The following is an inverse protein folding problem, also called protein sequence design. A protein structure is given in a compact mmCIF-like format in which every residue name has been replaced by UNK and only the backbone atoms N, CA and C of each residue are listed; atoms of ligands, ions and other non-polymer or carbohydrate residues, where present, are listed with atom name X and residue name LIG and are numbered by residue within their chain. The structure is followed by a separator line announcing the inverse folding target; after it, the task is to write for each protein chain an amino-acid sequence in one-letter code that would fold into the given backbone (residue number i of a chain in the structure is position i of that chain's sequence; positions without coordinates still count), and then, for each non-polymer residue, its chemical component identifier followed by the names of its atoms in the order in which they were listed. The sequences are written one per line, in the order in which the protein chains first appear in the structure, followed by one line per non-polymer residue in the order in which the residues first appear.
data_IF_254231898652
#
_entry.id   IF_254231898652
#
_cell.length_a   1.000
_cell.length_b   1.000
_cell.length_c   1.000
_cell.angle_alpha   90.00
_cell.angle_beta   90.00
_cell.angle_gamma   90.00
#
_symmetry.space_group_name_H-M   'P 1'
#
loop_
_entity.id
_entity.type
_entity.pdbx_description
1 polymer ?
#
# COMPACT_ATOMS: atom_id res chain seq x y z
N UNK A 1 -100.77 -31.16 -8.27
CA UNK A 1 -100.54 -32.12 -9.06
C UNK A 1 -98.75 -32.15 -9.72
N UNK A 2 -97.85 -32.18 -9.62
CA UNK A 2 -96.33 -32.45 -10.29
C UNK A 2 -96.16 -31.00 -10.92
N UNK A 3 -94.96 -31.38 -10.26
CA UNK A 3 -93.97 -30.40 -10.94
C UNK A 3 -93.42 -29.84 -12.13
N UNK A 4 -91.84 -29.14 -11.53
CA UNK A 4 -90.73 -28.93 -11.37
C UNK A 4 -89.53 -27.99 -12.05
N UNK A 5 -88.57 -27.07 -12.02
CA UNK A 5 -87.40 -26.89 -12.02
C UNK A 5 -87.89 -25.00 -12.51
N UNK A 6 -86.93 -24.58 -11.88
CA UNK A 6 -85.77 -24.41 -11.30
C UNK A 6 -84.32 -23.99 -12.70
N UNK A 7 -84.40 -22.39 -12.47
CA UNK A 7 -82.65 -22.33 -12.59
C UNK A 7 -82.50 -20.51 -12.68
N UNK A 8 -82.19 -19.77 -11.78
CA UNK A 8 -81.07 -19.59 -10.79
C UNK A 8 -79.91 -19.00 -11.83
N UNK A 9 -79.51 -17.44 -11.79
CA UNK A 9 -78.19 -17.09 -12.06
C UNK A 9 -78.06 -16.10 -11.29
N UNK A 10 -77.71 -15.97 -9.48
CA UNK A 10 -77.30 -15.33 -9.02
C UNK A 10 -76.10 -14.87 -9.09
N UNK A 11 -76.08 -13.00 -8.63
CA UNK A 11 -74.78 -12.22 -8.85
C UNK A 11 -74.22 -12.50 -7.50
N UNK A 12 -72.80 -13.21 -7.49
CA UNK A 12 -71.83 -12.90 -6.45
C UNK A 12 -70.80 -12.05 -6.41
N UNK A 13 -70.66 -11.10 -5.74
CA UNK A 13 -69.73 -9.95 -5.71
C UNK A 13 -68.73 -10.89 -4.99
N UNK A 14 -67.38 -11.39 -5.52
CA UNK A 14 -66.16 -11.48 -4.93
C UNK A 14 -65.66 -10.12 -4.43
N UNK A 15 -65.59 -9.86 -2.80
CA UNK A 15 -64.86 -8.85 -2.15
C UNK A 15 -63.41 -9.71 -2.33
N UNK A 16 -62.63 -9.37 -2.68
CA UNK A 16 -61.29 -9.68 -3.02
C UNK A 16 -60.27 -8.88 -1.10
N UNK A 17 -60.07 -9.69 -0.68
CA UNK A 17 -59.54 -9.56 0.11
C UNK A 17 -57.85 -9.00 0.23
N UNK A 18 -57.40 -7.90 0.41
CA UNK A 18 -56.05 -7.65 0.25
C UNK A 18 -55.93 -7.51 1.61
N UNK A 19 -54.73 -9.00 1.01
CA UNK A 19 -53.95 -9.66 2.30
C UNK A 19 -52.42 -8.23 2.35
N UNK A 20 -52.59 -7.33 3.27
CA UNK A 20 -51.42 -6.53 3.83
C UNK A 20 -50.35 -8.14 4.38
N UNK A 21 -49.70 -8.66 3.16
CA UNK A 21 -48.48 -8.54 3.52
C UNK A 21 -47.50 -7.89 3.75
N UNK A 22 -47.15 -7.29 4.61
CA UNK A 22 -46.09 -6.62 5.43
C UNK A 22 -44.71 -6.92 4.62
N UNK A 23 -44.55 -6.73 3.42
CA UNK A 23 -43.02 -7.13 2.73
C UNK A 23 -42.21 -6.05 3.76
N UNK A 24 -41.14 -6.52 4.82
CA UNK A 24 -40.22 -5.69 5.30
C UNK A 24 -39.28 -5.47 3.84
N UNK A 25 -39.04 -3.91 4.13
CA UNK A 25 -38.12 -3.80 2.72
C UNK A 25 -37.07 -4.38 2.63
N UNK A 26 -36.74 -5.56 1.66
CA UNK A 26 -35.61 -6.00 1.52
C UNK A 26 -34.44 -5.46 2.30
N UNK A 27 -33.79 -5.82 3.15
CA UNK A 27 -32.91 -5.82 4.11
C UNK A 27 -31.78 -4.79 3.05
N UNK A 28 -31.53 -3.68 3.71
CA UNK A 28 -30.01 -3.02 2.65
C UNK A 28 -29.11 -3.74 2.30
N UNK A 29 -28.68 -4.16 1.15
CA UNK A 29 -27.42 -5.13 1.12
C UNK A 29 -26.66 -4.62 1.94
N UNK A 30 -26.02 -6.21 2.23
CA UNK A 30 -25.15 -4.99 3.48
C UNK A 30 -23.70 -6.07 2.39
N UNK A 31 -22.61 -5.16 2.84
CA UNK A 31 -21.07 -5.56 2.26
C UNK A 31 -20.78 -4.55 0.87
N UNK A 32 -19.46 -4.75 0.19
CA UNK A 32 -19.18 -3.47 -0.87
C UNK A 32 -19.68 -3.83 -1.82
N UNK A 33 -19.87 -3.14 -3.03
CA UNK A 33 -20.81 -3.33 -4.18
C UNK A 33 -19.30 -4.18 -5.24
N UNK A 34 -19.88 -5.15 -5.82
CA UNK A 34 -18.85 -6.35 -6.27
C UNK A 34 -18.37 -5.87 -7.98
N UNK A 35 -16.97 -6.16 -7.69
CA UNK A 35 -16.12 -5.75 -8.99
C UNK A 35 -15.57 -4.19 -8.67
N UNK A 36 -15.03 -4.24 -8.05
CA UNK A 36 -14.32 -3.06 -7.79
C UNK A 36 -12.89 -3.22 -7.30
N UNK A 37 -12.12 -2.01 -7.90
CA UNK A 37 -10.37 -2.19 -7.71
C UNK A 37 -10.46 -0.45 -6.84
N UNK A 38 -9.90 -0.69 -5.60
CA UNK A 38 -9.00 1.26 -5.19
C UNK A 38 -8.14 0.86 -4.55
N UNK A 39 -7.22 1.88 -4.94
CA UNK A 39 -6.01 2.21 -4.37
C UNK A 39 -5.53 2.70 -3.32
N UNK A 40 -4.72 2.78 -2.34
CA UNK A 40 -4.16 4.28 -1.70
C UNK A 40 -2.81 4.08 -1.49
N UNK A 41 -2.23 4.85 -1.54
CA UNK A 41 -0.85 5.28 -1.08
C UNK A 41 -0.36 6.03 0.58
N UNK A 42 0.66 5.55 1.19
CA UNK A 42 0.85 6.29 2.53
C UNK A 42 2.27 5.88 3.00
N UNK A 43 3.02 6.88 3.47
CA UNK A 43 4.15 6.86 4.67
C UNK A 43 3.77 5.47 5.30
N UNK A 44 4.80 4.53 5.47
CA UNK A 44 4.59 3.19 5.82
C UNK A 44 5.97 2.88 7.08
N UNK A 45 5.97 2.55 7.98
CA UNK A 45 7.59 1.89 8.58
C UNK A 45 8.15 2.93 8.84
N UNK A 46 7.85 3.89 8.88
CA UNK A 46 8.96 5.23 9.39
C UNK A 46 9.75 5.62 8.60
N UNK A 47 10.07 5.07 6.92
CA UNK A 47 10.82 5.02 5.98
C UNK A 47 10.15 4.74 4.72
N UNK A 48 9.11 4.54 4.04
CA UNK A 48 8.74 3.89 2.93
C UNK A 48 7.42 4.54 2.66
N UNK A 49 7.18 4.35 1.30
CA UNK A 49 6.14 4.80 0.25
C UNK A 49 5.14 3.01 0.38
N UNK A 50 4.16 3.11 0.85
CA UNK A 50 3.74 1.61 0.91
C UNK A 50 2.27 2.05 -0.01
N UNK A 51 1.74 1.12 -0.80
CA UNK A 51 0.73 0.86 -1.83
C UNK A 51 -0.13 -0.07 -1.07
N UNK A 52 -1.49 -0.02 -0.48
CA UNK A 52 -2.53 -0.96 -1.08
C UNK A 52 -3.20 -0.98 -1.98
N UNK A 53 -3.53 -1.81 -2.58
CA UNK A 53 -4.63 -2.07 -3.80
C UNK A 53 -6.01 -3.49 -2.74
N UNK A 54 -7.17 -2.52 -3.29
CA UNK A 54 -8.06 -3.54 -2.08
C UNK A 54 -9.22 -3.69 -3.41
N UNK A 55 -9.59 -5.14 -3.63
CA UNK A 55 -10.76 -5.48 -4.70
C UNK A 55 -11.89 -6.23 -4.31
N UNK A 56 -13.19 -6.08 -5.00
CA UNK A 56 -13.88 -6.80 -4.35
C UNK A 56 -14.54 -7.75 -5.48
N UNK A 57 -14.56 -8.96 -4.84
CA UNK A 57 -15.30 -10.11 -6.08
C UNK A 57 -16.75 -9.91 -6.38
N UNK A 58 -17.39 -10.71 -7.17
CA UNK A 58 -18.54 -11.03 -7.88
C UNK A 58 -19.46 -10.68 -5.99
N UNK A 59 -19.07 -11.15 -5.55
CA UNK A 59 -20.06 -11.73 -4.05
C UNK A 59 -19.78 -10.00 -3.45
N UNK A 60 -18.91 -8.98 -3.73
CA UNK A 60 -18.52 -7.98 -2.72
C UNK A 60 -17.35 -8.43 -1.70
N UNK A 61 -16.85 -9.46 -1.38
CA UNK A 61 -15.78 -10.04 -0.54
C UNK A 61 -14.52 -9.35 -0.64
N UNK A 62 -13.61 -8.97 0.24
CA UNK A 62 -12.57 -7.88 0.02
C UNK A 62 -11.54 -8.89 -0.44
N UNK A 63 -10.33 -8.62 -0.78
CA UNK A 63 -8.96 -9.22 -1.33
C UNK A 63 -7.98 -8.06 -0.98
N UNK A 64 -6.91 -7.92 -0.67
CA UNK A 64 -5.96 -6.51 -0.91
C UNK A 64 -4.70 -7.33 -1.25
N UNK A 65 -3.63 -6.40 -1.74
CA UNK A 65 -2.38 -6.55 -1.75
C UNK A 65 -1.62 -5.46 -1.30
N UNK A 66 -0.87 -5.49 -0.65
CA UNK A 66 0.68 -4.81 -0.10
C UNK A 66 1.74 -4.39 -0.99
N UNK A 67 1.94 -3.60 -0.92
CA UNK A 67 3.54 -3.71 -1.59
C UNK A 67 4.66 -1.92 -1.12
N UNK A 68 5.52 -2.36 -1.09
CA UNK A 68 6.76 -1.02 -0.89
C UNK A 68 8.05 -0.44 -2.25
N UNK A 69 7.57 0.85 -2.18
CA UNK A 69 8.97 1.43 -2.99
C UNK A 69 9.71 1.38 -2.65
N UNK A 70 11.05 1.28 -2.29
CA UNK A 70 12.02 1.42 -2.14
C UNK A 70 12.18 3.04 -2.11
N UNK A 71 13.10 3.63 -0.73
CA UNK A 71 12.74 5.02 -0.62
C UNK A 71 14.32 5.84 -1.49
N UNK A 72 14.79 7.07 -1.55
CA UNK A 72 16.06 7.21 -2.20
C UNK A 72 17.28 6.52 -1.82
N UNK A 73 17.48 6.44 -0.33
CA UNK A 73 18.45 5.81 0.38
C UNK A 73 18.73 4.29 0.29
N UNK A 74 17.70 3.51 -0.55
CA UNK A 74 18.01 2.13 -0.70
C UNK A 74 18.40 2.12 -2.00
N UNK A 75 17.70 2.67 -3.06
CA UNK A 75 17.43 2.91 -4.33
C UNK A 75 18.80 3.62 -4.95
N UNK A 76 19.66 4.08 -4.48
CA UNK A 76 20.72 4.77 -4.52
C UNK A 76 22.32 4.19 -3.84
N UNK A 77 21.94 2.56 -3.06
CA UNK A 77 22.81 2.01 -3.01
C UNK A 77 24.14 1.54 -4.08
N UNK A 78 25.23 1.19 -4.02
CA UNK A 78 26.22 1.23 -5.16
C UNK A 78 27.23 -0.06 -4.92
N UNK A 79 27.91 -0.73 -5.84
CA UNK A 79 28.91 -1.66 -5.33
C UNK A 79 30.24 -0.58 -5.69
N UNK A 80 30.81 -0.81 -4.91
CA UNK A 80 32.15 0.01 -4.73
C UNK A 80 33.23 -0.87 -5.85
N UNK A 81 33.07 -1.86 -6.05
CA UNK A 81 33.75 -2.63 -6.72
C UNK A 81 33.34 -2.55 -8.38
N UNK A 82 32.57 -2.23 -8.32
CA UNK A 82 32.29 -1.35 -9.73
C UNK A 82 32.98 -0.12 -10.69
N UNK A 83 33.68 -0.49 -11.85
CA UNK A 83 34.98 0.83 -11.93
C UNK A 83 34.17 1.91 -11.87
N UNK A 84 33.12 2.41 -11.90
CA UNK A 84 32.43 3.87 -12.28
C UNK A 84 32.61 4.60 -10.81
N UNK A 85 32.13 3.85 -10.09
CA UNK A 85 32.01 4.34 -8.26
C UNK A 85 33.57 4.54 -7.56
N UNK A 86 33.38 5.98 -7.05
CA UNK A 86 34.65 6.20 -6.39
C UNK A 86 34.56 7.07 -5.14
N UNK A 87 35.18 7.27 -4.41
CA UNK A 87 35.27 8.05 -3.35
C UNK A 87 34.68 9.24 -3.34
N UNK A 88 34.92 10.26 -4.66
CA UNK A 88 34.63 11.10 -5.23
C UNK A 88 32.99 11.29 -5.89
N UNK A 89 32.35 10.46 -6.04
CA UNK A 89 31.25 10.61 -6.48
C UNK A 89 30.07 9.74 -5.74
N UNK A 90 30.47 9.18 -4.24
CA UNK A 90 29.95 8.28 -3.46
C UNK A 90 29.70 8.98 -2.42
N UNK A 91 28.46 8.60 -1.60
CA UNK A 91 28.92 9.25 -0.20
C UNK A 91 28.28 8.26 0.57
N UNK A 92 27.99 8.21 1.85
CA UNK A 92 27.86 6.98 2.87
C UNK A 92 27.21 7.67 3.97
N UNK A 93 26.39 6.27 4.93
CA UNK A 93 25.64 6.72 5.94
C UNK A 93 26.02 5.44 6.78
N UNK A 94 25.44 5.48 7.98
CA UNK A 94 26.02 4.32 8.97
C UNK A 94 24.33 3.46 9.23
N UNK A 95 24.60 2.29 8.88
CA UNK A 95 23.02 1.24 9.07
C UNK A 95 23.99 0.03 9.78
N UNK A 96 23.25 0.11 11.23
CA UNK A 96 23.40 -0.89 11.86
C UNK A 96 25.17 -1.15 11.61
N UNK A 97 26.46 -0.01 12.46
CA UNK A 97 27.21 -0.09 12.59
C UNK A 97 28.15 -0.43 11.52
N UNK A 98 27.35 -0.64 10.14
CA UNK A 98 27.90 -0.87 8.58
C UNK A 98 28.03 0.73 7.76
N UNK A 99 28.86 0.98 7.30
CA UNK A 99 28.96 2.03 6.20
C UNK A 99 28.19 1.31 5.15
N UNK A 100 27.03 1.93 4.35
CA UNK A 100 26.70 1.75 3.12
C UNK A 100 27.00 2.89 1.72
N UNK A 101 27.59 2.44 0.86
CA UNK A 101 27.63 3.64 -0.11
C UNK A 101 26.18 3.72 -0.88
N UNK A 102 26.43 4.80 -1.02
CA UNK A 102 25.42 5.25 -2.32
C UNK A 102 25.86 6.46 -3.49
N UNK A 103 25.74 6.25 -4.57
CA UNK A 103 25.79 7.61 -5.23
C UNK A 103 25.32 9.03 -4.73
N UNK A 104 26.41 9.78 -4.79
CA UNK A 104 26.59 11.04 -4.35
C UNK A 104 25.10 12.07 -5.39
N UNK A 105 24.60 11.76 -6.30
CA UNK A 105 24.00 12.65 -6.80
C UNK A 105 22.94 11.41 -8.04
N UNK A 106 21.84 12.03 -7.54
CA UNK A 106 20.78 11.40 -8.17
C UNK A 106 19.56 12.50 -8.78
N UNK A 107 19.31 11.62 -9.79
CA UNK A 107 17.46 12.63 -10.95
C UNK A 107 16.52 11.72 -10.17
N UNK A 108 15.89 12.60 -9.78
CA UNK A 108 13.86 11.79 -9.94
C UNK A 108 13.90 13.03 -10.46
N UNK A 109 12.44 12.61 -11.58
CA UNK A 109 11.72 13.16 -12.16
C UNK A 109 12.11 14.73 -12.96
N UNK A 110 13.85 14.43 -12.91
CA UNK A 110 14.32 15.30 -14.12
C UNK A 110 15.07 16.57 -13.18
N UNK A 111 14.94 16.30 -11.76
CA UNK A 111 15.37 17.15 -10.95
C UNK A 111 17.00 16.12 -10.27
N UNK A 112 18.28 16.92 -10.16
CA UNK A 112 19.21 16.36 -9.34
C UNK A 112 19.10 16.88 -7.83
N UNK A 113 19.02 15.52 -7.29
CA UNK A 113 20.23 16.00 -5.95
C UNK A 113 21.02 15.68 -5.23
N UNK A 114 21.79 16.42 -4.53
CA UNK A 114 23.03 15.83 -3.99
C UNK A 114 22.85 15.11 -2.04
N UNK A 115 23.60 13.91 -2.43
CA UNK A 115 23.41 13.16 -1.09
C UNK A 115 24.45 14.26 -0.12
N UNK A 116 23.87 14.56 1.01
CA UNK A 116 24.71 15.08 2.28
C UNK A 116 24.00 13.65 3.58
N UNK A 117 25.23 13.78 4.26
CA UNK A 117 25.46 12.82 5.37
C UNK A 117 25.21 13.58 6.76
N UNK A 118 24.24 13.11 7.76
CA UNK A 118 24.39 13.81 8.80
C UNK A 118 24.01 13.27 9.71
N UNK A 119 25.29 13.17 10.21
CA UNK A 119 25.93 12.09 11.20
C UNK A 119 25.64 10.81 10.60
N UNK A 120 24.55 9.65 10.67
CA UNK A 120 24.18 8.53 10.34
C UNK A 120 23.19 8.38 9.41
N UNK A 121 22.75 9.94 9.28
CA UNK A 121 21.59 9.42 8.12
C UNK A 121 21.85 10.09 6.94
N UNK A 122 21.17 9.92 5.81
CA UNK A 122 21.64 10.40 4.46
C UNK A 122 20.18 11.15 4.10
N UNK A 123 20.41 12.30 3.48
CA UNK A 123 19.05 13.28 2.82
C UNK A 123 19.71 13.54 1.31
N UNK A 124 18.67 13.65 0.52
CA UNK A 124 18.80 13.84 -0.92
C UNK A 124 18.39 15.10 -0.87
N UNK A 125 19.44 16.32 -1.13
CA UNK A 125 18.75 17.80 -1.09
C UNK A 125 18.98 18.01 -2.02
N UNK A 126 17.80 19.20 -3.39
CA UNK A 126 18.05 19.43 -4.50
C UNK A 126 19.66 19.84 -4.68
N UNK A 127 20.01 19.61 -5.76
CA UNK A 127 21.47 20.40 -6.43
C UNK A 127 21.53 21.76 -6.54
N UNK A 128 22.34 22.31 -6.47
CA UNK A 128 22.57 23.79 -7.29
C UNK A 128 23.50 23.64 -8.31
N UNK A 129 23.82 25.16 -9.16
CA UNK A 129 24.52 24.82 -10.72
C UNK A 129 25.89 24.43 -10.76
N UNK A 130 26.08 23.80 -9.50
CA UNK A 130 27.92 23.58 -8.58
C UNK A 130 28.28 21.91 -8.46
N UNK A 131 26.39 21.34 -8.31
CA UNK A 131 26.58 20.18 -7.84
C UNK A 131 26.57 19.88 -6.45
N UNK A 132 26.85 20.99 -5.01
CA UNK A 132 26.24 21.29 -3.92
C UNK A 132 25.27 21.23 -3.78
N UNK A 133 24.61 20.80 -2.60
CA UNK A 133 23.28 21.01 -1.58
C UNK A 133 23.06 22.30 -1.67
N UNK A 134 22.04 22.79 -2.46
CA UNK A 134 21.59 24.35 -2.54
C UNK A 134 20.78 24.45 -1.37
N UNK A 135 20.62 23.43 -0.31
CA UNK A 135 19.33 24.07 0.85
C UNK A 135 17.85 23.92 0.52
N UNK A 136 17.77 23.57 -0.99
CA UNK A 136 16.38 23.68 -1.58
C UNK A 136 15.48 22.81 -1.01
N UNK A 137 14.68 21.83 -1.30
CA UNK A 137 14.07 20.87 -1.12
C UNK A 137 14.76 19.43 -0.88
N UNK A 138 14.50 18.88 0.03
CA UNK A 138 14.76 17.51 0.30
C UNK A 138 13.74 16.10 -0.27
N UNK A 139 14.36 15.66 -1.18
CA UNK A 139 13.65 14.16 -1.88
C UNK A 139 12.75 13.65 -0.86
N UNK A 140 13.09 13.33 0.25
CA UNK A 140 12.06 12.14 0.77
C UNK A 140 10.86 12.99 1.49
N UNK A 141 11.00 14.39 1.94
CA UNK A 141 10.16 15.07 2.44
C UNK A 141 9.13 15.53 0.76
N UNK A 142 9.67 15.54 0.26
CA UNK A 142 8.60 15.81 -1.43
C UNK A 142 8.02 15.12 -2.01
N UNK A 143 8.87 13.06 -1.84
CA UNK A 143 7.66 12.21 -1.88
C UNK A 143 7.01 11.67 -0.90
N UNK A 144 7.28 12.16 0.45
CA UNK A 144 6.03 11.98 1.30
C UNK A 144 5.14 12.83 1.87
N UNK A 145 4.92 14.29 1.25
CA UNK A 145 4.04 15.59 1.68
C UNK A 145 3.16 15.14 1.30
N UNK A 146 2.12 14.24 0.36
CA UNK A 146 0.93 14.02 -0.02
C UNK A 146 0.44 12.81 -0.87
N UNK A 147 -0.37 12.02 -0.62
CA UNK A 147 -0.65 11.07 -1.27
C UNK A 147 -0.33 10.85 -2.81
N UNK A 148 -0.79 11.76 -3.24
CA UNK A 148 0.08 12.10 -4.84
C UNK A 148 0.88 11.95 -5.40
N UNK A 149 1.90 12.85 -4.34
CA UNK A 149 3.16 12.48 -4.43
C UNK A 149 4.04 11.21 -4.40
N UNK A 150 3.43 10.53 -2.95
CA UNK A 150 3.44 9.32 -2.76
C UNK A 150 3.10 8.12 -4.00
N UNK A 151 1.92 8.57 -4.58
CA UNK A 151 1.64 7.49 -5.97
C UNK A 151 2.56 8.23 -6.68
N UNK A 152 2.92 9.03 -7.03
CA UNK A 152 3.60 9.50 -8.15
C UNK A 152 5.31 8.68 -8.06
N UNK A 153 5.76 9.07 -6.83
CA UNK A 153 6.92 8.45 -6.26
C UNK A 153 6.66 6.13 -6.96
N UNK A 154 5.76 5.97 -5.98
CA UNK A 154 5.62 4.62 -6.65
C UNK A 154 5.38 4.16 -8.13
N UNK A 155 4.72 4.80 -8.61
CA UNK A 155 4.34 4.45 -10.33
C UNK A 155 5.57 4.53 -10.54
N UNK A 156 6.37 6.05 -10.50
CA UNK A 156 7.34 6.28 -11.44
C UNK A 156 9.20 5.74 -11.08
N UNK A 157 9.56 5.20 -9.41
CA UNK A 157 10.53 3.96 -9.41
C UNK A 157 10.28 2.99 -10.48
N UNK A 158 9.15 2.15 -11.05
CA UNK A 158 8.93 1.17 -11.59
C UNK A 158 9.15 1.65 -12.94
N UNK A 159 8.98 2.67 -13.65
CA UNK A 159 9.20 3.57 -14.89
C UNK A 159 10.75 3.91 -15.10
N UNK A 160 11.88 3.82 -13.92
CA UNK A 160 12.88 4.27 -14.12
C UNK A 160 12.89 6.18 -13.67
N UNK A 161 12.04 6.28 -12.88
CA UNK A 161 12.21 7.90 -13.06
C UNK A 161 13.34 8.36 -12.08
N UNK A 162 13.72 7.24 -10.99
CA UNK A 162 14.57 7.45 -10.44
C UNK A 162 15.98 6.85 -11.32
N UNK A 163 17.29 7.73 -10.91
CA UNK A 163 18.22 7.60 -11.87
C UNK A 163 19.63 7.55 -10.59
N UNK A 164 20.51 7.29 -11.30
CA UNK A 164 22.02 7.54 -10.15
C UNK A 164 23.06 8.81 -12.03
N UNK A 165 23.70 9.23 -11.09
CA UNK A 165 24.93 9.73 -11.70
C UNK A 165 26.11 9.74 -11.10
N UNK A 166 27.35 9.20 -11.66
CA UNK A 166 29.05 9.33 -11.80
C UNK A 166 29.54 10.24 -11.43
N UNK A 167 28.82 11.26 -12.56
CA UNK A 167 29.31 12.63 -12.36
C UNK A 167 27.95 13.85 -12.45
N UNK A 168 28.32 15.18 -12.16
CA UNK A 168 27.45 15.90 -11.70
C UNK A 168 27.04 16.38 -13.38
N UNK A 169 26.08 16.75 -13.84
CA UNK A 169 25.31 17.06 -15.25
C UNK A 169 25.59 16.20 -16.19
N UNK A 170 26.12 14.66 -16.08
CA UNK A 170 26.14 13.62 -16.87
C UNK A 170 25.20 13.17 -17.28
N UNK A 171 25.64 12.22 -17.84
CA UNK A 171 24.10 11.20 -18.54
C UNK A 171 23.73 10.27 -17.03
N UNK A 172 22.48 10.61 -16.68
CA UNK A 172 21.51 9.81 -15.69
C UNK A 172 21.48 8.46 -15.80
N UNK A 173 21.86 7.15 -15.41
CA UNK A 173 21.21 5.99 -15.87
C UNK A 173 20.11 5.44 -14.47
N UNK A 174 18.90 4.30 -15.24
CA UNK A 174 17.82 4.33 -14.40
C UNK A 174 18.01 3.25 -13.17
N UNK A 175 18.06 3.64 -12.26
CA UNK A 175 17.95 2.17 -10.74
C UNK A 175 16.99 1.42 -11.41
N UNK A 176 17.02 0.06 -12.22
CA UNK A 176 16.02 -0.68 -12.76
C UNK A 176 15.63 -1.83 -11.70
N UNK A 177 17.36 -2.06 -10.46
CA UNK A 177 16.90 -2.97 -9.99
C UNK A 177 17.77 -2.77 -8.63
N UNK A 178 17.47 -3.12 -7.33
CA UNK A 178 18.17 -3.19 -6.30
C UNK A 178 19.74 -4.32 -5.84
N UNK A 179 20.23 -4.26 -4.86
CA UNK A 179 20.72 -5.41 -4.33
C UNK A 179 20.14 -6.60 -3.92
N UNK A 180 17.91 -6.28 -3.60
CA UNK A 180 17.64 -6.85 -3.32
C UNK A 180 16.82 -7.60 -4.42
N UNK A 181 16.81 -7.24 -5.67
CA UNK A 181 16.24 -8.29 -7.34
C UNK A 181 15.30 -6.92 -7.52
N UNK A 182 15.03 -5.86 -7.01
CA UNK A 182 13.89 -5.33 -7.26
C UNK A 182 13.51 -3.92 -6.53
N UNK A 183 13.01 -2.98 -7.65
CA UNK A 183 12.52 -1.16 -6.46
C UNK A 183 11.58 -1.10 -5.70
N UNK A 184 11.12 -2.02 -5.65
CA UNK A 184 9.82 -2.29 -4.81
C UNK A 184 10.30 -3.95 -4.03
N UNK A 185 9.25 -3.98 -2.57
CA UNK A 185 9.86 -4.82 -1.30
C UNK A 185 8.64 -6.16 -1.75
N UNK A 186 7.58 -6.51 -2.26
CA UNK A 186 7.26 -7.54 -3.13
C UNK A 186 7.91 -8.03 -4.45
N UNK A 187 8.20 -9.08 -4.21
CA UNK A 187 8.80 -9.62 -5.35
C UNK A 187 10.49 -9.56 -5.35
N UNK A 188 11.12 -9.03 -3.89
CA UNK A 188 12.78 -8.43 -3.68
C UNK A 188 12.82 -9.75 -2.59
N UNK A 189 14.28 -9.62 -2.48
CA UNK A 189 14.85 -10.52 -1.32
C UNK A 189 14.78 -9.56 -0.06
N UNK A 190 14.16 -8.68 -0.25
CA UNK A 190 14.08 -8.24 1.06
C UNK A 190 13.80 -8.90 2.44
N UNK A 191 14.26 -8.89 3.48
CA UNK A 191 14.15 -9.63 4.76
C UNK A 191 13.50 -11.09 4.43
N UNK A 192 14.57 -11.99 3.93
CA UNK A 192 13.93 -13.28 3.73
C UNK A 192 13.51 -14.51 4.57
N UNK A 193 14.27 -13.89 5.66
CA UNK A 193 14.16 -15.44 6.47
C UNK A 193 12.78 -14.96 8.00
N UNK A 194 12.56 -16.05 8.29
CA UNK A 194 11.42 -16.37 9.23
C UNK A 194 10.03 -15.98 8.22
N UNK A 195 8.91 -15.25 8.49
CA UNK A 195 8.08 -15.09 8.46
C UNK A 195 8.15 -13.83 6.96
N UNK A 196 9.41 -12.80 7.37
CA UNK A 196 10.09 -11.77 6.51
C UNK A 196 9.25 -10.84 5.89
N UNK A 197 9.70 -10.18 5.19
CA UNK A 197 8.70 -9.07 5.04
C UNK A 197 7.23 -9.54 4.14
N UNK A 198 7.42 -10.38 3.06
CA UNK A 198 6.63 -11.35 1.97
C UNK A 198 5.88 -11.78 2.93
N UNK A 199 6.01 -12.43 3.94
CA UNK A 199 4.71 -13.68 4.89
C UNK A 199 4.15 -12.44 5.64
N UNK A 200 5.02 -11.27 6.00
CA UNK A 200 3.80 -10.68 7.15
C UNK A 200 2.85 -10.25 6.14
N UNK A 201 3.50 -9.34 5.11
CA UNK A 201 2.02 -8.84 4.25
C UNK A 201 1.05 -9.67 3.69
N UNK A 202 1.49 -11.31 3.64
CA UNK A 202 0.35 -12.53 2.95
C UNK A 202 -0.57 -12.34 4.23
N UNK A 203 -0.10 -12.44 5.45
CA UNK A 203 -0.66 -12.49 6.91
C UNK A 203 -1.87 -11.22 7.05
N UNK A 204 -1.46 -10.02 6.86
CA UNK A 204 -2.14 -8.93 7.15
C UNK A 204 -3.10 -8.90 6.07
N UNK A 205 -2.85 -9.27 4.77
CA UNK A 205 -3.67 -9.31 3.33
C UNK A 205 -4.87 -10.30 3.84
N UNK A 206 -4.37 -11.75 4.53
CA UNK A 206 -5.27 -12.67 4.85
C UNK A 206 -6.42 -12.32 5.95
N UNK A 207 -5.24 -11.26 7.32
CA UNK A 207 -6.43 -10.91 7.83
C UNK A 207 -7.72 -9.91 7.33
N UNK A 208 -7.31 -9.30 6.16
CA UNK A 208 -8.15 -8.41 6.02
C UNK A 208 -8.62 -8.53 5.27
N UNK A 209 -9.09 -9.99 4.52
CA UNK A 209 -9.67 -10.43 3.69
C UNK A 209 -10.89 -11.49 4.57
N UNK A 210 -10.31 -12.12 5.62
CA UNK A 210 -10.90 -13.03 6.19
C UNK A 210 -11.47 -12.40 7.37
N UNK A 211 -11.26 -11.41 8.09
CA UNK A 211 -12.16 -10.72 8.71
C UNK A 211 -12.34 -9.54 8.89
N UNK A 212 -12.42 -8.59 7.85
CA UNK A 212 -12.65 -7.31 7.10
C UNK A 212 -11.31 -6.31 7.61
N UNK A 213 -11.90 -5.23 7.47
CA UNK A 213 -11.09 -4.05 7.64
C UNK A 213 -11.58 -2.93 8.30
N UNK A 214 -12.97 -3.14 8.95
CA UNK A 214 -13.43 -2.35 10.11
C UNK A 214 -12.86 -2.08 11.32
N UNK A 215 -11.87 -2.20 11.57
CA UNK A 215 -10.98 -2.28 12.51
C UNK A 215 -10.55 -0.92 13.35
N UNK A 216 -10.63 -0.66 14.38
CA UNK A 216 -10.00 0.69 15.19
C UNK A 216 -8.50 0.20 15.61
N UNK A 217 -7.54 1.24 16.17
CA UNK A 217 -6.34 1.48 16.15
C UNK A 217 -6.04 0.15 17.73
N UNK A 218 -7.37 0.65 18.30
CA UNK A 218 -7.48 0.08 20.10
C UNK A 218 -8.04 -1.14 19.77
N UNK A 219 -8.35 -1.93 18.65
CA UNK A 219 -8.74 -3.19 18.66
C UNK A 219 -7.57 -4.07 17.66
N UNK A 220 -6.27 -3.00 17.53
CA UNK A 220 -5.21 -3.85 16.68
C UNK A 220 -4.26 -3.78 17.72
N UNK A 221 -4.40 -4.95 18.27
CA UNK A 221 -2.83 -5.13 19.66
C UNK A 221 -2.45 -6.54 19.49
N UNK A 222 -0.77 -6.47 20.04
CA UNK A 222 -0.02 -7.75 20.05
C UNK A 222 0.12 -8.12 21.18
N UNK A 223 -0.25 -9.42 20.67
CA UNK A 223 -0.15 -10.36 21.94
C UNK A 223 1.64 -10.74 22.30
N UNK A 224 1.52 -11.25 23.73
CA UNK A 224 2.93 -10.99 24.53
C UNK A 224 3.54 -12.50 24.22
N UNK A 225 2.48 -13.37 24.63
CA UNK A 225 2.64 -15.08 24.56
C UNK A 225 3.32 -15.53 22.81
N UNK A 226 2.83 -14.85 21.76
CA UNK A 226 3.50 -15.40 20.51
C UNK A 226 4.09 -14.21 19.27
N UNK A 227 3.92 -12.60 19.63
CA UNK A 227 4.44 -11.73 19.10
C UNK A 227 3.47 -11.48 18.33
N UNK A 228 2.00 -12.12 17.25
CA UNK A 228 1.10 -11.82 16.80
C UNK A 228 0.25 -10.71 17.17
N UNK A 229 -0.14 -10.13 16.10
CA UNK A 229 -1.05 -9.29 15.94
C UNK A 229 -2.37 -10.13 16.20
N UNK A 230 -3.59 -9.27 16.52
CA UNK A 230 -4.89 -9.46 16.95
C UNK A 230 -5.53 -8.21 16.50
N UNK A 231 -7.01 -8.65 15.68
CA UNK A 231 -7.63 -7.76 15.37
C UNK A 231 -9.22 -7.78 16.01
N UNK A 232 -9.25 -7.02 17.00
CA UNK A 232 -10.01 -7.29 18.63
C UNK A 232 -10.02 -9.09 19.01
N UNK A 233 -10.88 -10.06 19.05
CA UNK A 233 -10.68 -11.59 19.52
C UNK A 233 -10.05 -12.08 17.69
N UNK A 234 -9.72 -11.92 17.50
CA UNK A 234 -9.14 -12.67 16.31
C UNK A 234 -7.89 -12.67 15.80
N UNK A 235 -7.02 -13.58 16.20
CA UNK A 235 -5.40 -13.87 15.89
C UNK A 235 -4.91 -13.74 14.23
N UNK A 236 -3.75 -12.83 14.06
CA UNK A 236 -3.54 -13.18 12.47
C UNK A 236 -2.34 -13.87 12.67
N UNK A 237 -1.82 -13.76 11.32
CA UNK A 237 -0.76 -14.55 10.95
C UNK A 237 0.70 -13.60 11.38
N UNK A 238 0.20 -12.72 11.10
CA UNK A 238 1.41 -11.16 11.00
C UNK A 238 2.26 -10.99 12.58
N UNK A 239 3.50 -10.74 12.39
CA UNK A 239 4.02 -10.56 13.51
C UNK A 239 5.35 -9.09 13.50
N UNK A 240 5.16 -8.21 12.42
CA UNK A 240 5.60 -7.14 12.00
C UNK A 240 5.04 -6.18 12.69
N UNK A 241 5.76 -5.26 13.42
CA UNK A 241 5.96 -4.14 14.48
C UNK A 241 4.75 -3.14 13.76
N UNK A 242 4.93 -3.02 12.41
CA UNK A 242 4.30 -2.01 12.11
C UNK A 242 3.11 -2.53 10.94
N UNK A 243 2.34 -3.42 11.38
CA UNK A 243 1.25 -4.22 11.36
C UNK A 243 0.29 -2.94 11.66
N UNK A 244 -0.22 -2.20 12.29
CA UNK A 244 -1.44 -1.11 12.35
C UNK A 244 -0.95 -0.10 11.16
N UNK A 245 0.42 0.14 10.90
CA UNK A 245 0.57 0.99 9.32
C UNK A 245 0.05 0.79 8.22
N UNK A 246 0.65 -0.69 8.02
CA UNK A 246 0.04 -1.48 6.75
C UNK A 246 -1.29 -1.81 6.81
N UNK A 247 -2.25 -2.21 7.83
CA UNK A 247 -3.45 -2.40 7.77
C UNK A 247 -4.60 -0.78 7.82
N UNK A 248 -3.83 -0.33 8.37
CA UNK A 248 -4.56 1.40 7.93
C UNK A 248 -4.33 1.44 6.61
N UNK A 249 -3.19 1.26 5.78
CA UNK A 249 -3.23 1.28 4.61
C UNK A 249 -4.09 0.42 3.63
N UNK A 250 -4.47 -0.45 4.26
CA UNK A 250 -5.71 -1.35 3.64
C UNK A 250 -6.61 -0.90 4.41
N UNK A 251 -7.10 -0.51 5.14
CA UNK A 251 -8.29 0.41 5.27
C UNK A 251 -8.38 1.82 4.58
N UNK A 252 -7.47 2.39 4.30
CA UNK A 252 -7.70 3.60 3.77
C UNK A 252 -8.47 3.35 2.29
N UNK A 253 -7.56 2.41 1.38
CA UNK A 253 -7.63 1.75 -0.18
C UNK A 253 -9.41 1.14 0.23
N UNK A 254 -9.78 0.39 0.82
CA UNK A 254 -11.28 -0.01 1.21
C UNK A 254 -12.39 1.13 1.67
N UNK A 255 -12.07 2.23 2.36
CA UNK A 255 -12.69 3.13 2.67
C UNK A 255 -13.49 4.18 1.22
N UNK A 256 -12.66 3.88 0.23
CA UNK A 256 -12.92 4.22 -1.44
C UNK A 256 -13.94 3.12 -1.77
N UNK A 257 -14.05 2.10 -1.66
CA UNK A 257 -15.34 1.04 -1.96
C UNK A 257 -16.70 1.45 -1.92
N UNK A 258 -17.48 1.58 -3.06
CA UNK A 258 -18.72 1.82 -2.61
C UNK A 258 -19.61 0.58 -1.90
N UNK A 259 -20.35 1.04 -0.85
CA UNK A 259 -21.35 -0.34 -0.20
C UNK A 259 -22.77 -0.52 -1.54
N UNK A 260 -23.09 -1.38 -1.47
CA UNK A 260 -24.22 -2.01 -1.72
C UNK A 260 -26.05 -1.24 -1.34
#
# INVERSE_FOLDING_TARGET
MRKALISTIAVLALVALVGCGGGDPPAAPTGFAPNQTTEAYAYVHGGYVGQAVVTTDANGAISATLDEAFLPHTLAIVDMDAAEWTEDNTVYYVQRGNQVRVAKWVVYNGTTYTGVTVGSTLSYVQSGDDGSAAGGADLAMTIIRNEANMKAYFEGVGNGAFQTLTQFGGNPTPVTTTSFGSVYKRGSNYWPQGLGWQGNMDAIEAAAAQYGIAFRLNEMTRRSDNNRWQLADAVTGATASDFPDYFALIQLAGARLKMQ
#
